data_IF_218611250442
#
_entry.id   IF_218611250442
#
_cell.length_a   1.000
_cell.length_b   1.000
_cell.length_c   1.000
_cell.angle_alpha   90.00
_cell.angle_beta   90.00
_cell.angle_gamma   90.00
#
_symmetry.space_group_name_H-M   'P 1'
#
loop_
_entity.id
_entity.type
_entity.pdbx_description
1 polymer ?
#
# COMPACT_ATOMS: atom_id res chain seq x y z
N UNK A 1 27.49 15.20 1.03
CA UNK A 1 26.70 13.99 2.12
C UNK A 1 25.90 13.68 2.67
N UNK A 2 24.90 12.88 2.65
CA UNK A 2 23.70 12.03 3.01
C UNK A 2 22.50 12.86 2.18
N UNK A 3 22.13 12.42 1.35
CA UNK A 3 21.16 12.20 -0.05
C UNK A 3 20.66 11.12 0.48
N UNK A 4 19.72 11.68 1.70
CA UNK A 4 18.90 11.02 2.41
C UNK A 4 17.55 10.86 1.45
N UNK A 5 17.33 9.79 0.49
CA UNK A 5 16.59 9.53 -0.77
C UNK A 5 14.99 9.76 -0.06
N UNK A 6 14.43 11.34 -0.11
CA UNK A 6 13.55 11.49 0.37
C UNK A 6 12.21 10.54 -0.60
N UNK A 7 12.14 9.53 -0.57
CA UNK A 7 11.14 8.82 -1.22
C UNK A 7 9.70 9.46 -1.98
N UNK A 8 9.39 10.85 -1.27
CA UNK A 8 8.48 11.99 -1.64
C UNK A 8 9.27 12.75 -3.05
N UNK A 9 10.48 12.20 -3.42
CA UNK A 9 11.13 13.20 -4.76
C UNK A 9 9.89 12.77 -5.77
N UNK A 10 9.58 11.39 -5.71
CA UNK A 10 8.99 10.35 -6.82
C UNK A 10 7.82 10.55 -6.71
N UNK A 11 7.11 10.14 -7.74
CA UNK A 11 5.65 10.07 -7.41
C UNK A 11 5.35 8.92 -6.79
N UNK A 12 4.51 8.56 -6.08
CA UNK A 12 4.25 6.91 -5.63
C UNK A 12 3.88 6.06 -6.58
N UNK A 13 4.73 5.26 -6.32
CA UNK A 13 4.62 3.37 -6.84
C UNK A 13 3.19 3.02 -6.84
N UNK A 14 2.09 3.07 -5.78
CA UNK A 14 0.99 2.85 -6.59
C UNK A 14 0.04 3.82 -6.08
N UNK A 15 -1.06 3.59 -7.28
CA UNK A 15 -2.13 4.84 -7.32
C UNK A 15 -3.18 4.14 -6.44
N UNK A 16 -3.99 4.75 -6.36
CA UNK A 16 -5.22 4.40 -5.29
C UNK A 16 -6.37 3.86 -6.44
N UNK A 17 -6.46 2.66 -5.86
CA UNK A 17 -8.12 1.78 -6.57
C UNK A 17 -6.98 0.62 -7.13
N UNK A 18 -5.38 0.82 -7.01
CA UNK A 18 -4.41 -0.51 -7.59
C UNK A 18 -5.06 -1.49 -6.80
N UNK A 19 -4.47 -2.77 -7.27
CA UNK A 19 -4.63 -4.21 -6.83
C UNK A 19 -3.01 -4.55 -6.08
N UNK A 20 -2.88 -4.61 -5.03
CA UNK A 20 -1.47 -5.00 -4.76
C UNK A 20 -1.87 -6.12 -3.69
N UNK A 21 -0.70 -6.95 -3.45
CA UNK A 21 -0.35 -8.06 -2.74
C UNK A 21 0.96 -7.73 -1.96
N UNK A 22 0.88 -8.63 -0.97
CA UNK A 22 1.64 -8.54 0.46
C UNK A 22 2.74 -9.41 0.16
N UNK A 23 3.56 -8.73 -0.11
CA UNK A 23 5.11 -9.47 0.17
C UNK A 23 5.77 -10.68 1.67
N UNK A 24 5.32 -10.12 2.31
CA UNK A 24 5.59 -9.90 3.83
C UNK A 24 4.54 -10.35 4.49
N UNK A 25 4.80 -11.19 6.04
CA UNK A 25 3.67 -10.78 6.89
C UNK A 25 3.41 -9.33 7.62
N UNK A 26 2.38 -8.75 7.67
CA UNK A 26 2.18 -7.85 8.48
C UNK A 26 1.94 -7.81 9.63
N UNK A 27 2.32 -7.37 10.78
CA UNK A 27 2.19 -7.61 11.98
C UNK A 27 1.97 -6.06 12.60
N UNK A 28 0.65 -5.65 13.54
CA UNK A 28 0.65 -4.55 13.90
C UNK A 28 1.73 -3.89 14.84
N UNK A 29 2.25 -2.95 14.50
CA UNK A 29 3.25 -2.22 15.49
C UNK A 29 2.63 -1.67 16.57
N UNK A 30 1.42 -1.19 16.63
CA UNK A 30 0.61 -0.50 17.28
C UNK A 30 -0.56 0.67 16.95
N UNK A 31 0.02 0.67 15.69
CA UNK A 31 -0.65 2.18 15.09
C UNK A 31 -2.10 1.73 14.47
N UNK A 32 -2.12 -0.05 14.58
CA UNK A 32 -3.80 -0.35 14.50
C UNK A 32 -4.74 -0.03 15.10
N UNK A 33 -5.55 0.30 14.95
CA UNK A 33 -6.61 0.47 16.33
C UNK A 33 -7.19 -1.19 15.96
N UNK A 34 -7.77 -1.49 17.87
CA UNK A 34 -8.56 -2.50 17.83
C UNK A 34 -7.92 -3.85 17.59
N UNK A 35 -6.77 -4.37 17.38
CA UNK A 35 -5.83 -5.34 17.02
C UNK A 35 -4.60 -5.06 18.45
N UNK A 36 -3.96 -6.70 19.07
CA UNK A 36 -3.03 -6.36 19.82
C UNK A 36 -1.76 -5.69 19.13
N UNK A 37 -0.58 -5.56 19.82
CA UNK A 37 0.74 -5.21 18.97
C UNK A 37 1.17 -6.59 18.82
N UNK A 38 1.83 -6.92 17.55
CA UNK A 38 2.22 -8.34 16.87
C UNK A 38 0.97 -8.98 16.65
N UNK A 39 -0.28 -8.86 16.85
CA UNK A 39 -1.13 -8.89 15.80
C UNK A 39 -0.67 -9.35 14.23
N UNK A 40 -1.21 -10.12 13.81
CA UNK A 40 -1.46 -10.71 12.15
C UNK A 40 -2.08 -9.64 11.60
N UNK A 41 -1.97 -8.80 10.62
CA UNK A 41 -3.09 -7.82 10.01
C UNK A 41 -3.41 -8.26 8.70
N UNK A 42 -1.87 -8.83 7.94
CA UNK A 42 -2.06 -9.51 6.71
C UNK A 42 -1.11 -10.44 6.66
N UNK A 43 -1.30 -11.58 5.75
CA UNK A 43 -0.05 -12.80 5.65
C UNK A 43 0.61 -12.36 3.83
N UNK A 44 1.73 -13.26 3.67
CA UNK A 44 2.07 -13.25 2.77
C UNK A 44 1.19 -13.50 1.92
N UNK A 45 1.13 -12.81 -0.02
CA UNK A 45 0.07 -13.59 -0.70
C UNK A 45 -1.36 -13.15 0.08
N UNK A 46 -1.40 -12.37 0.77
CA UNK A 46 -2.58 -11.56 0.51
C UNK A 46 -2.50 -10.65 -0.28
N UNK A 47 -3.81 -10.09 -0.27
CA UNK A 47 -4.14 -9.07 -1.51
C UNK A 47 -5.08 -8.13 -1.38
N UNK A 48 -5.07 -7.22 -1.62
CA UNK A 48 -5.50 -5.81 -1.30
C UNK A 48 -5.55 -4.74 -2.03
N UNK A 49 -6.65 -3.77 -1.82
CA UNK A 49 -7.04 -2.27 -2.82
C UNK A 49 -6.37 -1.07 -2.19
N UNK A 50 -5.31 -0.30 -2.70
CA UNK A 50 -4.92 1.17 -2.27
C UNK A 50 -6.27 2.16 -2.00
N UNK A 51 -6.62 2.11 -1.13
CA UNK A 51 -7.65 2.97 -0.81
C UNK A 51 -7.17 4.48 -0.25
N UNK A 52 -5.74 4.71 0.28
CA UNK A 52 -5.14 5.97 0.52
C UNK A 52 -3.86 5.99 0.18
N UNK A 53 -3.46 7.45 0.01
CA UNK A 53 -1.42 7.07 -0.19
C UNK A 53 -1.24 8.65 1.79
N UNK A 54 -0.98 7.67 2.20
CA UNK A 54 -0.27 9.08 3.07
C UNK A 54 1.02 9.18 2.99
N UNK A 55 1.72 10.06 4.03
CA UNK A 55 3.16 10.16 4.11
C UNK A 55 3.62 9.93 5.10
N UNK A 56 4.50 9.49 5.85
CA UNK A 56 4.99 9.18 7.15
C UNK A 56 6.56 10.34 7.39
N UNK A 57 6.15 11.18 8.48
CA UNK A 57 7.37 11.92 8.56
C UNK A 57 7.89 12.59 7.54
N UNK A 58 7.09 12.75 6.28
CA UNK A 58 7.78 13.53 5.08
C UNK A 58 8.65 12.70 3.94
N UNK A 59 9.17 11.84 4.65
CA UNK A 59 10.29 11.05 4.28
C UNK A 59 9.99 9.82 3.18
N UNK A 60 8.61 8.83 3.47
CA UNK A 60 8.12 7.95 3.09
C UNK A 60 6.80 8.19 2.94
N UNK A 61 6.50 7.13 1.96
CA UNK A 61 5.46 7.02 1.43
C UNK A 61 4.09 5.57 2.16
N UNK A 62 3.41 5.81 2.80
CA UNK A 62 2.30 4.93 3.39
C UNK A 62 1.08 4.52 2.51
N UNK A 63 1.21 3.55 1.99
CA UNK A 63 -0.08 2.86 1.59
C UNK A 63 -1.02 2.72 2.18
N UNK A 64 -2.32 2.68 2.59
CA UNK A 64 -3.43 2.19 3.20
C UNK A 64 -3.81 1.20 2.20
N UNK A 65 -4.03 -0.02 2.56
CA UNK A 65 -4.45 -1.10 1.72
C UNK A 65 -5.35 -1.97 2.28
N UNK A 66 -7.17 -2.19 1.91
CA UNK A 66 -7.86 -2.32 2.25
C UNK A 66 -7.53 -4.14 1.84
N UNK A 67 -7.86 -5.03 2.62
CA UNK A 67 -7.64 -6.56 2.39
C UNK A 67 -9.50 -6.58 2.67
N UNK A 68 -9.77 -7.03 1.54
CA UNK A 68 -11.48 -7.63 1.39
C UNK A 68 -11.63 -9.18 1.76
N UNK A 69 -10.46 -9.78 2.91
CA UNK A 69 -10.47 -11.47 2.80
C UNK A 69 -10.92 -10.75 4.49
N UNK A 70 -10.08 -9.99 5.34
CA UNK A 70 -10.17 -9.54 6.23
C UNK A 70 -10.85 -8.49 6.82
N UNK A 71 -10.80 -7.19 6.12
CA UNK A 71 -12.29 -6.31 5.92
C UNK A 71 -11.32 -5.03 6.98
N UNK A 72 -10.00 -5.26 6.90
CA UNK A 72 -8.48 -4.62 7.60
C UNK A 72 -8.20 -3.64 6.84
N UNK A 73 -8.18 -2.46 6.28
CA UNK A 73 -6.98 -1.33 6.39
C UNK A 73 -5.86 -0.85 7.31
N UNK A 74 -4.96 -1.53 6.32
CA UNK A 74 -3.56 -1.67 6.59
C UNK A 74 -2.33 -0.57 6.04
N UNK A 75 -2.06 -0.01 6.91
CA UNK A 75 -1.04 1.08 6.35
C UNK A 75 0.57 0.40 6.10
N UNK A 76 0.83 0.34 4.55
CA UNK A 76 1.81 -0.88 4.61
C UNK A 76 2.87 0.10 3.46
N UNK A 77 4.44 0.25 3.66
CA UNK A 77 5.40 1.06 2.74
C UNK A 77 5.50 -0.22 1.34
N UNK A 78 6.29 0.98 0.27
CA UNK A 78 6.00 0.54 -0.64
C UNK A 78 6.92 -1.28 -0.61
N UNK A 79 8.13 -1.53 0.36
CA UNK A 79 9.34 -2.41 0.30
C UNK A 79 8.10 -3.74 0.75
N UNK A 80 6.87 -3.49 1.33
CA UNK A 80 6.03 -5.06 1.97
C UNK A 80 5.15 -5.01 1.06
N UNK A 81 4.90 -4.35 -0.32
CA UNK A 81 3.63 -4.25 -1.62
C UNK A 81 4.41 -5.09 -2.85
N UNK A 82 4.08 -5.39 -3.76
CA UNK A 82 3.87 -5.81 -4.73
C UNK A 82 2.50 -5.24 -5.74
N UNK A 83 2.63 -5.07 -6.97
CA UNK A 83 1.41 -4.75 -8.21
C UNK A 83 0.72 -5.94 -8.35
N UNK A 84 -0.23 -6.07 -7.76
CA UNK A 84 -0.80 -7.79 -7.99
C UNK A 84 -1.58 -7.87 -9.43
N UNK A 85 -2.54 -6.72 -9.79
CA UNK A 85 -2.77 -6.40 -11.22
C UNK A 85 -2.64 -5.19 -11.49
N UNK A 86 -1.88 -5.05 -13.12
CA UNK A 86 -1.52 -3.50 -13.75
C UNK A 86 -3.00 -3.30 -14.21
N UNK A 87 -3.31 -2.06 -13.97
CA UNK A 87 -4.75 -1.14 -14.14
C UNK A 87 -4.75 -0.84 -15.81
N UNK A 88 -4.47 -1.61 -16.58
CA UNK A 88 -5.26 -1.04 -17.99
C UNK A 88 -5.86 -0.31 -18.15
N UNK A 89 -5.60 1.15 -17.82
CA UNK A 89 -6.38 1.55 -19.01
C UNK A 89 -6.64 1.49 -20.02
N UNK A 90 -8.02 1.23 -20.81
CA UNK A 90 -8.62 0.89 -21.65
C UNK A 90 -8.81 2.53 -22.02
N UNK A 91 -7.81 3.56 -23.02
CA UNK A 91 -7.75 4.55 -23.35
C UNK A 91 -9.41 4.43 -24.29
N UNK A 92 -10.99 4.43 -24.11
CA UNK A 92 -11.59 4.59 -25.23
C UNK A 92 -12.23 5.79 -25.78
N UNK A 93 -11.13 6.04 -26.15
CA UNK A 93 -11.32 7.49 -26.95
C UNK A 93 -11.49 7.36 -28.72
N UNK A 94 -12.27 6.45 -28.72
CA UNK A 94 -13.27 6.82 -29.46
C UNK A 94 -13.47 8.01 -30.48
N UNK A 95 -13.09 8.38 -31.56
CA UNK A 95 -12.95 9.21 -32.37
C UNK A 95 -14.78 9.93 -32.25
N UNK A 96 -15.15 10.82 -31.84
CA UNK A 96 -16.04 12.02 -32.20
C UNK A 96 -15.21 12.92 -33.89
#
# INVERSE_FOLDING_TARGET
MASDEVELDSPPTFEIGQKVRVRKLIRNDGTFPGQEIGATLAKKGDVGYVVSIGTFLQSSYIYAVHFMTTGFIVGCRKKELELAEEIKYESNVASR
#
